data_IF_875217349876
#
_entry.id   IF_875217349876
#
_cell.length_a   1.000
_cell.length_b   1.000
_cell.length_c   1.000
_cell.angle_alpha   90.00
_cell.angle_beta   90.00
_cell.angle_gamma   90.00
#
_symmetry.space_group_name_H-M   'P 1'
#
loop_
_entity.id
_entity.type
_entity.pdbx_description
1 polymer ?
#
# COMPACT_ATOMS: atom_id res chain seq x y z
N UNK A 1 19.32 -41.45 10.67
CA UNK A 1 18.21 -40.50 11.71
C UNK A 1 18.87 -39.44 12.16
N UNK A 2 17.79 -38.69 11.96
CA UNK A 2 18.07 -37.13 12.85
C UNK A 2 18.24 -37.10 13.91
N UNK A 3 19.21 -36.66 14.58
CA UNK A 3 19.85 -36.64 16.10
C UNK A 3 18.97 -34.81 16.90
N UNK A 4 18.08 -35.76 17.78
CA UNK A 4 17.27 -34.64 18.68
C UNK A 4 18.17 -33.93 19.72
N UNK A 5 18.44 -32.63 20.15
CA UNK A 5 19.49 -31.77 20.98
C UNK A 5 18.23 -32.01 22.50
N UNK A 6 19.02 -32.94 23.09
CA UNK A 6 17.69 -32.68 24.46
C UNK A 6 18.93 -31.97 25.64
N UNK A 7 17.84 -31.04 26.68
CA UNK A 7 18.61 -30.43 27.37
C UNK A 7 18.99 -31.10 28.60
N UNK A 8 19.49 -30.58 29.75
CA UNK A 8 20.19 -31.29 31.22
C UNK A 8 19.29 -31.84 31.70
N UNK A 9 17.76 -31.52 31.92
CA UNK A 9 16.74 -32.59 32.30
C UNK A 9 15.96 -33.70 31.97
N UNK A 10 16.23 -33.40 30.25
CA UNK A 10 15.97 -35.50 29.67
C UNK A 10 14.74 -34.64 28.32
N UNK A 11 14.70 -33.57 28.47
CA UNK A 11 13.47 -33.30 27.54
C UNK A 11 13.83 -32.50 26.67
N UNK A 12 13.42 -32.96 25.43
CA UNK A 12 13.29 -32.34 23.74
C UNK A 12 13.24 -30.90 23.95
N UNK A 13 14.50 -30.11 23.58
CA UNK A 13 15.00 -29.00 23.25
C UNK A 13 13.72 -28.48 21.73
N UNK A 14 11.93 -28.46 21.86
CA UNK A 14 11.21 -28.16 20.93
C UNK A 14 11.11 -26.83 21.04
N UNK A 15 11.55 -25.73 20.66
CA UNK A 15 10.87 -24.36 19.77
C UNK A 15 11.44 -24.23 18.41
N UNK A 16 11.02 -24.66 17.85
CA UNK A 16 11.34 -23.89 16.72
C UNK A 16 9.88 -23.10 16.64
N UNK A 17 9.76 -21.81 16.97
CA UNK A 17 8.18 -21.19 17.03
C UNK A 17 7.34 -21.77 15.42
N UNK A 18 6.35 -21.90 16.21
CA UNK A 18 5.26 -22.36 14.89
C UNK A 18 5.57 -20.94 13.75
N UNK A 19 5.12 -20.98 12.36
CA UNK A 19 5.20 -19.78 11.73
C UNK A 19 4.00 -19.39 11.67
N UNK A 20 3.99 -18.34 11.85
CA UNK A 20 2.18 -17.40 12.02
C UNK A 20 2.17 -16.64 10.66
N UNK A 21 1.05 -17.55 9.68
CA UNK A 21 0.99 -16.85 8.82
C UNK A 21 0.65 -15.94 8.41
N UNK A 22 0.72 -15.08 8.76
CA UNK A 22 -0.08 -13.08 9.29
C UNK A 22 0.17 -13.00 8.11
N UNK A 23 -0.83 -13.02 6.84
CA UNK A 23 -1.06 -12.24 5.75
C UNK A 23 -0.79 -10.90 5.74
N UNK A 24 0.42 -10.51 5.47
CA UNK A 24 1.16 -9.57 5.32
C UNK A 24 0.55 -8.90 3.80
N UNK A 25 -0.42 -8.14 3.97
CA UNK A 25 -0.80 -7.28 3.31
C UNK A 25 -0.75 -6.09 2.92
N UNK A 26 -0.47 -5.31 1.75
CA UNK A 26 -0.26 -4.11 1.69
C UNK A 26 -1.24 -3.51 1.51
N UNK A 27 -1.14 -2.10 2.15
CA UNK A 27 -2.11 -1.39 2.40
C UNK A 27 -2.92 -0.73 0.84
N UNK A 28 -4.40 -0.05 1.28
CA UNK A 28 -5.04 0.06 -0.07
C UNK A 28 -5.23 1.71 0.13
N UNK A 29 -4.97 2.62 -0.57
CA UNK A 29 -5.04 3.70 -0.86
C UNK A 29 -6.72 4.08 -1.52
N UNK A 30 -7.24 4.71 -0.45
CA UNK A 30 -8.62 4.83 -0.83
C UNK A 30 -8.87 6.08 -1.00
N UNK A 31 -8.40 7.16 -1.01
CA UNK A 31 -8.88 8.54 -1.22
C UNK A 31 -7.24 9.49 -0.76
N UNK A 32 -7.55 10.22 -2.11
CA UNK A 32 -6.26 11.37 -1.81
C UNK A 32 -6.52 12.64 -0.90
N UNK A 33 -7.24 12.23 0.14
CA UNK A 33 -7.05 13.27 1.26
C UNK A 33 -6.20 13.07 2.10
N UNK A 34 -5.26 14.64 2.59
CA UNK A 34 -3.72 14.66 3.30
C UNK A 34 -3.95 13.76 4.55
N UNK A 35 -4.85 13.35 5.31
CA UNK A 35 -5.03 12.19 6.19
C UNK A 35 -4.45 10.98 5.77
N UNK A 36 -5.33 10.58 4.57
CA UNK A 36 -5.38 9.08 3.86
C UNK A 36 -4.19 8.76 3.51
N UNK A 37 -3.63 10.04 2.70
CA UNK A 37 -2.29 10.05 1.97
C UNK A 37 -0.72 9.48 2.80
N UNK A 38 -0.80 10.39 4.18
CA UNK A 38 0.17 10.15 5.69
C UNK A 38 -0.05 8.82 6.34
N UNK A 39 -1.47 8.26 6.24
CA UNK A 39 -1.57 7.09 6.85
C UNK A 39 -1.56 5.67 6.12
N UNK A 40 -1.63 5.75 4.85
CA UNK A 40 -1.31 5.25 3.83
C UNK A 40 0.36 5.13 3.70
N UNK A 41 0.93 6.24 3.80
CA UNK A 41 2.20 6.12 3.80
C UNK A 41 3.43 5.73 4.39
N UNK A 42 2.73 5.56 6.42
CA UNK A 42 3.01 5.53 7.25
C UNK A 42 2.67 3.40 7.55
N UNK A 43 2.09 3.02 6.74
CA UNK A 43 1.58 1.57 6.70
C UNK A 43 1.90 0.88 5.69
N UNK A 44 2.27 1.78 4.61
CA UNK A 44 3.60 1.31 3.38
C UNK A 44 4.89 0.86 4.25
N UNK A 45 5.58 1.72 5.15
CA UNK A 45 6.73 1.98 5.43
C UNK A 45 6.55 0.57 6.03
N UNK A 46 5.63 0.42 7.20
CA UNK A 46 5.36 -0.95 8.04
C UNK A 46 5.61 -2.11 7.16
N UNK A 47 4.19 -2.27 6.32
CA UNK A 47 4.31 -3.09 5.20
C UNK A 47 5.63 -3.89 4.87
N UNK A 48 6.28 -2.79 3.84
CA UNK A 48 7.84 -3.07 3.20
C UNK A 48 8.82 -3.81 4.01
N UNK A 49 8.86 -3.25 5.58
CA UNK A 49 9.64 -3.85 6.47
C UNK A 49 9.10 -4.80 7.22
N UNK A 50 7.76 -5.38 6.99
CA UNK A 50 7.34 -6.80 7.32
C UNK A 50 7.85 -8.01 6.24
N UNK A 51 7.66 -7.41 5.22
CA UNK A 51 8.30 -7.94 3.52
C UNK A 51 9.48 -8.18 3.89
N UNK A 52 10.77 -7.41 3.72
CA UNK A 52 11.51 -7.28 3.96
C UNK A 52 12.42 -8.50 5.08
N UNK A 53 11.88 -8.30 6.30
CA UNK A 53 11.60 -9.02 7.63
C UNK A 53 11.45 -10.76 7.02
N UNK A 54 10.48 -10.89 6.56
CA UNK A 54 10.05 -12.41 6.18
C UNK A 54 10.95 -12.88 4.94
N UNK A 55 11.17 -12.31 4.06
CA UNK A 55 12.52 -12.66 2.79
C UNK A 55 13.90 -12.85 3.25
N UNK A 56 14.11 -12.21 4.67
CA UNK A 56 15.20 -12.45 5.01
C UNK A 56 15.22 -13.74 5.92
N UNK A 57 14.16 -14.42 5.86
CA UNK A 57 13.68 -15.98 6.82
C UNK A 57 13.61 -16.72 5.89
N UNK A 58 12.80 -16.57 4.85
CA UNK A 58 12.26 -17.65 3.70
C UNK A 58 13.32 -17.56 2.64
N UNK A 59 13.88 -16.63 2.59
CA UNK A 59 15.04 -16.53 1.39
C UNK A 59 13.92 -16.30 0.13
N UNK A 60 13.42 -15.39 -0.22
CA UNK A 60 12.50 -15.16 -1.39
C UNK A 60 12.92 -14.37 -1.87
N UNK A 61 12.83 -13.69 -2.90
CA UNK A 61 13.37 -12.47 -3.63
C UNK A 61 12.40 -11.44 -3.43
N UNK A 62 12.71 -10.13 -2.67
CA UNK A 62 11.65 -9.40 -1.91
C UNK A 62 11.06 -8.62 -3.50
N UNK A 63 11.73 -8.04 -4.24
CA UNK A 63 10.90 -7.56 -5.54
C UNK A 63 9.69 -8.33 -6.46
N UNK A 64 9.52 -10.10 -5.93
CA UNK A 64 8.17 -10.92 -6.29
C UNK A 64 7.45 -10.87 -5.42
N UNK A 65 8.29 -10.49 -4.24
CA UNK A 65 7.05 -10.46 -2.76
C UNK A 65 6.46 -9.10 -2.46
N UNK A 66 7.06 -8.23 -2.72
CA UNK A 66 6.34 -6.93 -2.84
C UNK A 66 5.35 -6.65 -3.54
N UNK A 67 4.06 -6.09 -2.77
CA UNK A 67 3.20 -5.54 -3.65
C UNK A 67 3.60 -4.00 -4.31
N UNK A 68 3.21 -4.07 -6.06
CA UNK A 68 3.91 -2.52 -6.31
C UNK A 68 3.10 -1.43 -5.77
N UNK A 69 3.48 -0.35 -5.85
CA UNK A 69 2.57 0.80 -4.84
C UNK A 69 1.36 1.13 -6.32
N UNK A 70 1.54 1.24 -7.24
CA UNK A 70 0.43 1.25 -8.28
C UNK A 70 -0.57 0.05 -8.01
N UNK A 71 -0.30 -1.04 -7.84
CA UNK A 71 -1.19 -2.01 -6.81
C UNK A 71 -1.91 -1.59 -5.41
N UNK A 72 -1.19 -1.03 -4.93
CA UNK A 72 -1.96 -0.68 -3.58
C UNK A 72 -2.83 0.82 -4.21
N UNK A 73 -3.13 1.58 -4.29
CA UNK A 73 -3.48 2.16 -4.77
C UNK A 73 -5.33 1.77 -5.40
N UNK A 74 -6.56 2.01 -4.98
CA UNK A 74 -7.98 1.47 -5.53
C UNK A 74 -7.99 2.07 -6.71
N UNK A 75 -8.79 1.61 -7.80
CA UNK A 75 -8.85 1.35 -9.33
C UNK A 75 -9.35 3.19 -9.62
N UNK A 76 -9.90 3.84 -8.78
CA UNK A 76 -10.72 4.77 -8.76
C UNK A 76 -10.07 5.74 -8.53
N UNK A 77 -9.61 5.91 -7.43
CA UNK A 77 -8.34 6.95 -6.74
C UNK A 77 -7.35 7.12 -7.83
N UNK A 78 -6.90 5.63 -8.64
CA UNK A 78 -5.80 5.30 -9.25
C UNK A 78 -5.75 6.23 -10.28
N UNK A 79 -7.53 6.25 -11.15
CA UNK A 79 -7.38 7.09 -12.55
C UNK A 79 -7.38 8.44 -12.49
N UNK A 80 -8.16 8.66 -11.28
CA UNK A 80 -8.16 10.23 -10.52
C UNK A 80 -6.84 11.07 -10.24
N UNK A 81 -6.24 10.42 -9.87
CA UNK A 81 -4.71 10.72 -9.59
C UNK A 81 -4.23 10.68 -11.09
N UNK A 82 -3.66 9.75 -11.82
CA UNK A 82 -3.26 10.05 -13.41
C UNK A 82 -4.05 10.80 -14.47
N UNK A 83 -4.94 11.36 -14.24
CA UNK A 83 -5.57 12.49 -14.76
C UNK A 83 -5.16 13.59 -14.27
N UNK A 84 -5.62 14.03 -12.99
CA UNK A 84 -5.79 15.14 -12.26
C UNK A 84 -4.61 15.29 -11.11
N UNK A 85 -4.01 14.75 -10.95
CA UNK A 85 -2.54 14.85 -9.92
C UNK A 85 -1.00 14.78 -11.00
N UNK A 86 -1.26 13.85 -11.73
CA UNK A 86 0.06 13.65 -12.32
C UNK A 86 -0.31 13.71 -13.93
N UNK A 87 -1.40 14.34 -14.33
CA UNK A 87 -1.70 14.99 -15.85
C UNK A 87 -0.94 14.09 -17.43
N UNK A 88 -1.37 12.49 -16.70
CA UNK A 88 -0.54 11.50 -17.83
C UNK A 88 -1.51 10.47 -17.57
N UNK A 89 -1.12 9.53 -19.19
CA UNK A 89 -2.31 8.29 -19.04
C UNK A 89 -1.96 7.54 -18.40
N UNK A 90 -3.17 6.69 -17.86
CA UNK A 90 -2.79 5.59 -16.71
C UNK A 90 -2.16 4.16 -17.12
N UNK A 91 -1.76 4.19 -17.81
CA UNK A 91 -0.54 3.45 -19.06
C UNK A 91 0.60 3.71 -18.74
N UNK A 92 1.23 5.17 -18.59
CA UNK A 92 2.33 5.57 -18.20
C UNK A 92 2.66 5.90 -16.75
N UNK A 93 1.74 5.68 -16.15
CA UNK A 93 1.89 6.18 -14.75
C UNK A 93 2.86 4.79 -13.75
N UNK A 94 3.99 5.23 -13.32
CA UNK A 94 4.67 3.87 -12.69
C UNK A 94 5.01 4.33 -10.89
N UNK A 95 5.45 3.57 -10.27
CA UNK A 95 5.63 3.27 -8.95
C UNK A 95 5.95 4.78 -7.87
N UNK A 96 6.68 4.89 -9.11
CA UNK A 96 7.74 6.09 -8.83
C UNK A 96 6.79 7.45 -8.65
N UNK A 97 6.28 7.71 -9.87
CA UNK A 97 5.15 8.74 -10.12
C UNK A 97 4.52 9.05 -8.88
N UNK A 98 3.64 7.55 -8.37
CA UNK A 98 2.86 7.98 -7.15
C UNK A 98 3.64 7.89 -5.78
N UNK A 99 5.07 6.74 -5.77
CA UNK A 99 5.24 7.66 -4.60
C UNK A 99 5.99 9.62 -4.57
N UNK A 100 6.10 10.11 -5.33
CA UNK A 100 6.53 11.32 -5.38
C UNK A 100 5.42 12.08 -5.39
N UNK A 101 4.57 11.73 -5.47
CA UNK A 101 3.18 12.54 -5.32
C UNK A 101 2.73 12.31 -3.99
N UNK A 102 2.69 11.12 -3.78
CA UNK A 102 2.53 11.26 -1.73
C UNK A 102 3.22 11.44 -1.55
N UNK A 103 4.63 11.75 -1.44
CA UNK A 103 5.80 12.55 -0.64
C UNK A 103 6.42 13.65 -0.49
N UNK A 104 5.30 14.52 -1.72
CA UNK A 104 5.38 16.21 -2.11
C UNK A 104 5.69 16.85 -0.45
N UNK A 105 6.78 17.63 -0.67
CA UNK A 105 7.14 18.21 0.65
C UNK A 105 6.00 18.66 1.06
N UNK A 106 5.88 18.91 2.79
CA UNK A 106 4.62 19.45 3.59
C UNK A 106 5.28 21.31 3.93
N UNK A 107 6.04 21.69 3.37
CA UNK A 107 6.67 22.73 3.55
C UNK A 107 6.50 23.52 2.97
N UNK A 108 5.17 23.00 1.65
CA UNK A 108 4.80 23.36 0.97
C UNK A 108 3.58 23.38 0.73
N UNK A 109 3.05 22.38 1.59
CA UNK A 109 1.11 21.69 1.82
C UNK A 109 -0.06 22.41 1.72
N UNK A 110 -0.39 22.88 0.60
CA UNK A 110 -1.13 22.71 0.03
C UNK A 110 -0.79 21.84 -1.27
N UNK A 111 -0.48 20.22 -0.64
CA UNK A 111 -1.38 19.15 -2.15
C UNK A 111 -2.43 20.16 -2.75
N UNK A 112 -1.81 20.61 -3.68
CA UNK A 112 -2.73 22.40 -3.94
C UNK A 112 -4.18 22.37 -3.69
N UNK A 113 -5.00 23.18 -2.13
CA UNK A 113 -6.17 22.68 -2.10
C UNK A 113 -7.33 22.95 -3.34
N UNK A 114 -6.25 23.29 -4.58
CA UNK A 114 -6.80 22.77 -6.01
C UNK A 114 -7.04 21.32 -6.22
N UNK A 115 -5.26 20.78 -5.92
CA UNK A 115 -5.57 19.01 -6.63
C UNK A 115 -6.61 18.25 -5.42
N UNK A 116 -6.65 18.65 -4.14
CA UNK A 116 -7.56 17.85 -3.28
C UNK A 116 -8.70 18.54 -3.84
N UNK A 117 -9.31 19.58 -4.34
CA UNK A 117 -10.55 19.67 -4.52
C UNK A 117 -11.09 19.41 -5.78
N UNK A 118 -10.37 19.44 -6.63
CA UNK A 118 -10.75 18.73 -8.10
C UNK A 118 -10.87 17.09 -7.60
N UNK A 119 -10.14 16.55 -6.73
CA UNK A 119 -10.10 15.15 -6.17
C UNK A 119 -11.18 14.88 -6.32
N UNK A 120 -12.00 15.66 -4.92
CA UNK A 120 -13.19 15.70 -3.99
C UNK A 120 -14.13 15.39 -5.24
N UNK A 121 -14.46 16.85 -5.95
CA UNK A 121 -15.52 17.37 -6.84
C UNK A 121 -15.65 16.26 -7.53
N UNK A 122 -14.75 15.37 -8.25
CA UNK A 122 -15.07 13.84 -9.13
C UNK A 122 -15.38 12.49 -8.32
N UNK A 123 -14.71 12.81 -7.22
CA UNK A 123 -14.97 11.50 -6.34
C UNK A 123 -17.06 11.82 -5.77
N UNK A 124 -17.13 12.92 -5.67
CA UNK A 124 -18.45 13.35 -4.86
C UNK A 124 -19.53 13.48 -5.83
N UNK A 125 -18.66 14.13 -7.15
CA UNK A 125 -19.87 13.85 -8.80
C UNK A 125 -20.34 12.14 -9.47
N UNK A 126 -18.88 11.52 -9.50
CA UNK A 126 -19.12 9.85 -9.39
C UNK A 126 -19.73 9.29 -9.12
N UNK A 127 -19.74 9.58 -7.15
CA UNK A 127 -20.84 9.13 -6.37
C UNK A 127 -22.35 9.69 -6.36
N UNK A 128 -22.39 10.25 -7.40
CA UNK A 128 -23.72 11.48 -7.44
C UNK A 128 -24.38 10.23 -8.88
N UNK A 129 -23.38 10.33 -9.53
CA UNK A 129 -23.83 9.62 -11.19
C UNK A 129 -23.95 8.34 -11.14
N UNK A 130 -23.04 7.35 -10.19
CA UNK A 130 -23.29 6.00 -9.79
C UNK A 130 -24.57 5.37 -8.75
N UNK A 131 -24.83 6.83 -7.98
CA UNK A 131 -26.11 6.72 -7.22
C UNK A 131 -27.23 7.25 -7.96
N UNK A 132 -27.19 7.80 -8.90
CA UNK A 132 -28.68 8.07 -9.92
C UNK A 132 -28.27 6.99 -11.20
N UNK A 133 -27.87 6.88 -12.00
CA UNK A 133 -27.79 6.01 -12.88
C UNK A 133 -28.17 4.31 -12.54
N UNK A 134 -28.75 3.87 -11.37
CA UNK A 134 -29.82 2.82 -10.97
C UNK A 134 -31.45 3.58 -11.75
N UNK A 135 -31.49 4.40 -12.21
CA UNK A 135 -33.26 4.82 -12.65
C UNK A 135 -33.24 5.25 -13.98
N UNK A 136 -32.83 4.31 -14.91
CA UNK A 136 -33.43 4.53 -16.08
C UNK A 136 -33.83 3.07 -16.80
#
# INVERSE_FOLDING_TARGET
MPGFMVNSDGDVEMTVPQPIFELIGAPELRSWEHAALIEWHREWERYVEKIRHRCGITNEAFESVVATVKGSVRPKTLRNMATYVLNKPLSSVTDADIMEAVQAPEDGSSIDDCDARIFRYYEDFNGIVEDNGSKA
#
